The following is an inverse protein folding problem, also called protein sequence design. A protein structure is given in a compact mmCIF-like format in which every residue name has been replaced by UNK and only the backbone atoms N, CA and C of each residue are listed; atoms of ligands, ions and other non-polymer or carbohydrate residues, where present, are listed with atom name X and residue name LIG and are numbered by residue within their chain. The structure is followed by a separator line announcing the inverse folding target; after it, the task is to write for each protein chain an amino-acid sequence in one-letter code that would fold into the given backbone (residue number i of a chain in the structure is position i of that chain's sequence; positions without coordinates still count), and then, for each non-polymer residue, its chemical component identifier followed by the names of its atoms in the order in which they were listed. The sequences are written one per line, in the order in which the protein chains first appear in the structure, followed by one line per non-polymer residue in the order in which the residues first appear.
data_IF_654381743434
#
_entry.id   IF_654381743434
#
_cell.length_a   1.000
_cell.length_b   1.000
_cell.length_c   1.000
_cell.angle_alpha   90.00
_cell.angle_beta   90.00
_cell.angle_gamma   90.00
#
_symmetry.space_group_name_H-M   'P 1'
#
loop_
_entity.id
_entity.type
_entity.pdbx_description
1 polymer ?
#
# COMPACT_ATOMS: atom_id res chain seq x y z
N UNK A 1 -4.88 -19.01 -7.45
CA UNK A 1 -5.08 -18.26 -5.92
C UNK A 1 -5.54 -17.23 -6.61
N UNK A 2 -6.46 -16.20 -5.07
CA UNK A 2 -6.93 -15.18 -5.85
C UNK A 2 -5.91 -14.03 -6.40
N UNK A 3 -6.21 -13.34 -7.42
CA UNK A 3 -5.51 -12.40 -7.95
C UNK A 3 -4.58 -11.24 -7.15
N UNK A 4 -5.34 -10.62 -6.15
CA UNK A 4 -5.17 -9.80 -4.66
C UNK A 4 -5.43 -10.34 -3.78
N UNK A 5 -4.74 -11.00 -2.87
CA UNK A 5 -4.91 -11.60 -1.46
C UNK A 5 -5.03 -10.34 -0.77
N UNK A 6 -6.87 -10.69 0.22
CA UNK A 6 -7.09 -9.72 0.91
C UNK A 6 -6.34 -10.79 2.96
N UNK A 7 -5.95 -9.62 3.16
CA UNK A 7 -4.99 -10.04 4.55
C UNK A 7 -6.17 -9.23 5.92
N UNK A 8 -5.61 -9.91 6.84
CA UNK A 8 -6.09 -9.72 8.20
C UNK A 8 -4.83 -8.51 8.92
N UNK A 9 -4.56 -7.76 9.72
CA UNK A 9 -2.96 -7.45 10.25
C UNK A 9 -2.41 -9.06 10.78
N UNK A 10 -3.27 -9.74 11.08
CA UNK A 10 -2.93 -10.85 11.84
C UNK A 10 -2.36 -11.77 10.69
N UNK A 11 -3.03 -11.65 9.66
CA UNK A 11 -2.31 -12.65 8.24
C UNK A 11 -1.56 -12.22 7.77
N UNK A 12 -0.90 -10.42 7.54
CA UNK A 12 -0.56 -9.94 7.19
C UNK A 12 1.15 -10.27 7.86
N UNK A 13 1.32 -10.27 9.12
CA UNK A 13 2.91 -10.82 9.25
C UNK A 13 3.05 -12.24 8.75
N UNK A 14 2.39 -13.23 8.62
CA UNK A 14 2.55 -14.81 8.19
C UNK A 14 2.79 -14.91 7.37
N UNK A 15 2.35 -13.52 5.81
CA UNK A 15 2.57 -13.62 4.59
C UNK A 15 3.79 -12.51 4.56
N UNK A 16 4.21 -11.63 4.86
CA UNK A 16 5.72 -10.90 5.04
C UNK A 16 6.56 -11.85 5.40
N UNK A 17 6.21 -12.88 6.41
CA UNK A 17 7.32 -14.11 6.53
C UNK A 17 7.91 -14.61 5.32
N UNK A 18 7.31 -15.06 3.99
CA UNK A 18 7.25 -15.38 2.65
C UNK A 18 8.00 -14.32 1.92
N UNK A 19 8.68 -12.99 2.39
CA UNK A 19 9.28 -12.20 1.48
C UNK A 19 10.45 -11.92 2.15
N UNK A 20 11.65 -11.87 0.91
CA UNK A 20 12.80 -11.75 1.94
C UNK A 20 12.99 -10.42 2.69
N UNK A 21 14.14 -10.44 3.73
CA UNK A 21 14.33 -9.89 4.60
C UNK A 21 14.87 -8.69 3.90
N UNK A 22 14.24 -7.23 3.71
CA UNK A 22 15.13 -6.51 3.36
C UNK A 22 13.89 -5.27 3.76
N UNK A 23 14.72 -3.86 4.02
CA UNK A 23 13.84 -3.13 3.81
C UNK A 23 12.12 -2.97 3.55
N UNK A 24 11.55 -1.93 3.31
CA UNK A 24 9.96 -0.99 3.28
C UNK A 24 9.80 -0.20 2.37
N UNK A 25 9.85 -0.40 1.31
CA UNK A 25 9.82 1.17 -0.01
C UNK A 25 8.48 1.50 0.15
N UNK A 26 7.92 2.68 0.80
CA UNK A 26 6.74 3.09 0.51
C UNK A 26 6.55 4.20 -0.22
N UNK A 27 5.58 3.53 -1.05
CA UNK A 27 5.21 4.58 -2.07
C UNK A 27 3.63 4.92 -2.15
N UNK A 28 3.98 6.51 -2.06
CA UNK A 28 2.81 7.68 -1.75
C UNK A 28 2.81 7.96 -3.24
N UNK A 29 0.74 7.78 -3.60
CA UNK A 29 0.07 8.09 -4.65
C UNK A 29 -0.39 9.40 -4.46
N UNK A 30 0.63 10.61 -4.80
CA UNK A 30 0.08 11.78 -5.03
C UNK A 30 -0.67 11.49 -6.80
N UNK A 31 -1.33 12.66 -6.89
CA UNK A 31 -2.06 12.46 -8.31
C UNK A 31 -1.44 12.78 -9.17
N UNK A 32 -2.06 13.54 -10.54
CA UNK A 32 -1.73 13.27 -11.82
C UNK A 32 -0.33 13.75 -11.95
N UNK A 33 0.28 14.22 -12.95
CA UNK A 33 1.18 14.83 -13.69
C UNK A 33 2.89 14.15 -13.59
N UNK A 34 2.95 13.61 -12.87
CA UNK A 34 3.97 12.53 -12.59
C UNK A 34 4.56 11.64 -14.22
N UNK A 35 5.11 12.64 -14.94
CA UNK A 35 5.61 11.91 -16.13
C UNK A 35 6.61 10.47 -15.83
N UNK A 36 6.62 9.66 -16.67
CA UNK A 36 7.50 8.47 -17.38
C UNK A 36 9.24 8.76 -17.07
N UNK A 37 9.38 9.96 -17.70
CA UNK A 37 10.61 10.00 -17.48
C UNK A 37 11.74 9.55 -16.58
N UNK A 38 11.13 9.54 -15.17
CA UNK A 38 11.78 9.06 -14.27
C UNK A 38 11.94 7.33 -13.94
N UNK A 39 11.49 6.60 -14.58
CA UNK A 39 10.96 5.73 -13.77
C UNK A 39 11.63 4.56 -14.20
N UNK A 40 13.38 5.22 -14.58
CA UNK A 40 14.27 4.04 -14.53
C UNK A 40 14.47 4.49 -13.46
N UNK A 41 15.07 5.80 -13.37
CA UNK A 41 15.98 6.06 -11.85
C UNK A 41 14.79 6.08 -10.89
N UNK A 42 13.88 6.18 -10.76
CA UNK A 42 12.87 5.12 -9.81
C UNK A 42 12.81 3.95 -9.47
N UNK A 43 12.86 3.18 -10.48
CA UNK A 43 12.86 1.36 -10.78
C UNK A 43 14.57 1.13 -10.21
N UNK A 44 15.48 1.56 -9.87
CA UNK A 44 16.61 1.76 -10.13
C UNK A 44 17.24 1.58 -8.47
N UNK A 45 16.23 3.06 -7.77
CA UNK A 45 16.26 3.62 -6.51
C UNK A 45 15.45 1.95 -5.54
N UNK A 46 14.59 1.23 -6.15
CA UNK A 46 13.60 0.12 -5.49
C UNK A 46 14.57 -1.38 -6.04
N UNK A 47 15.88 -0.98 -5.86
CA UNK A 47 16.96 -2.51 -6.53
C UNK A 47 16.93 -3.32 -5.31
N UNK A 48 17.14 -2.42 -3.60
CA UNK A 48 17.76 -3.12 -2.52
C UNK A 48 16.26 -3.34 -1.75
N UNK A 49 15.29 -3.35 -2.31
CA UNK A 49 13.66 -3.53 -1.70
C UNK A 49 13.04 -4.63 -2.43
N UNK A 50 12.32 -5.69 -1.95
CA UNK A 50 11.70 -6.87 -1.99
C UNK A 50 10.13 -6.34 -1.77
N UNK A 51 9.58 -5.56 -0.68
CA UNK A 51 8.61 -5.18 -0.46
C UNK A 51 8.23 -3.61 -1.17
N UNK A 52 6.97 -3.41 -1.84
CA UNK A 52 6.53 -2.28 -1.59
C UNK A 52 5.10 -1.94 -1.16
N UNK A 53 5.18 -0.97 -0.39
CA UNK A 53 3.95 -0.72 0.55
C UNK A 53 3.88 0.52 -0.29
N UNK A 54 1.82 0.36 -0.33
CA UNK A 54 1.52 1.46 -1.46
C UNK A 54 -0.10 2.04 -0.79
N UNK A 55 -0.16 3.35 -1.11
CA UNK A 55 -1.40 3.95 -0.96
C UNK A 55 -2.51 4.56 -1.71
N UNK A 56 -2.11 4.38 -2.86
CA UNK A 56 -2.83 4.81 -4.33
C UNK A 56 -3.12 4.00 -5.18
N UNK A 57 -4.32 4.89 -6.15
CA UNK A 57 -4.96 4.28 -6.71
C UNK A 57 -3.81 4.12 -8.05
N UNK A 58 -4.68 3.49 -9.27
CA UNK A 58 -4.07 2.89 -10.43
C UNK A 58 -4.00 3.86 -11.31
N UNK A 59 -2.58 4.79 -11.68
CA UNK A 59 -3.16 6.00 -12.44
C UNK A 59 -1.40 5.83 -12.99
N UNK A 60 -1.85 6.28 -14.63
CA UNK A 60 -0.76 6.13 -15.64
C UNK A 60 -0.01 7.06 -15.50
N UNK A 61 -0.12 8.36 -14.87
CA UNK A 61 0.73 9.84 -14.38
C UNK A 61 0.73 9.88 -13.04
N UNK A 62 1.26 9.27 -12.14
CA UNK A 62 1.21 8.78 -10.78
C UNK A 62 2.88 7.77 -10.39
N UNK A 63 2.71 7.51 -9.01
CA UNK A 63 3.69 7.44 -8.84
C UNK A 63 3.30 5.93 -8.98
N UNK A 64 2.30 5.50 -8.59
CA UNK A 64 1.59 3.69 -8.97
C UNK A 64 1.54 3.06 -9.80
N UNK A 65 2.57 3.62 -10.81
CA UNK A 65 2.76 3.03 -12.24
C UNK A 65 3.77 2.44 -11.83
N UNK A 66 4.78 2.65 -10.82
CA UNK A 66 5.85 1.95 -10.39
C UNK A 66 5.73 0.37 -9.59
N UNK A 67 4.63 0.12 -9.33
CA UNK A 67 3.76 -1.59 -8.51
C UNK A 67 4.02 -1.99 -9.69
N UNK A 68 3.36 -2.12 -11.07
CA UNK A 68 3.32 -3.18 -11.85
C UNK A 68 4.67 -2.94 -12.31
N UNK A 69 5.52 -2.48 -12.93
CA UNK A 69 7.29 -2.56 -12.88
C UNK A 69 8.27 -3.28 -11.77
N UNK A 70 7.99 -2.60 -10.93
CA UNK A 70 8.48 -3.12 -9.58
C UNK A 70 8.38 -4.89 -9.80
N UNK A 71 6.92 -5.40 -9.48
CA UNK A 71 6.58 -6.73 -9.98
C UNK A 71 6.91 -7.12 -11.12
N UNK A 72 7.57 -6.38 -11.88
CA UNK A 72 7.94 -7.23 -13.55
C UNK A 72 9.44 -7.37 -12.89
N UNK A 73 10.37 -6.48 -12.08
CA UNK A 73 11.47 -6.38 -12.37
C UNK A 73 12.53 -7.74 -11.70
N UNK A 74 11.77 -8.35 -10.56
CA UNK A 74 12.32 -9.45 -9.86
C UNK A 74 10.55 -10.47 -9.42
N UNK A 75 10.86 -12.05 -9.74
CA UNK A 75 9.79 -13.01 -9.45
C UNK A 75 9.49 -12.95 -7.69
N UNK A 76 10.23 -12.53 -6.99
CA UNK A 76 10.39 -12.49 -5.40
C UNK A 76 9.70 -11.16 -5.00
N UNK A 77 9.47 -10.02 -5.64
CA UNK A 77 9.03 -8.63 -5.65
C UNK A 77 7.57 -9.09 -5.38
N UNK A 78 7.19 -8.45 -4.06
CA UNK A 78 5.94 -8.07 -3.23
C UNK A 78 5.85 -7.12 -3.41
N UNK A 79 3.86 -6.71 -3.26
CA UNK A 79 3.90 -5.16 -2.69
C UNK A 79 2.13 -5.76 -2.07
N UNK A 80 1.97 -4.59 -0.29
CA UNK A 80 0.97 -4.54 -0.06
C UNK A 80 0.55 -3.34 -0.15
N UNK A 81 -0.89 -3.49 0.06
CA UNK A 81 -1.72 -2.21 0.30
C UNK A 81 -2.65 -1.84 1.88
N UNK A 82 -2.59 -0.71 2.12
CA UNK A 82 -3.42 -0.89 3.59
C UNK A 82 -4.49 -0.18 2.74
N UNK A 83 -5.44 -0.39 2.67
CA UNK A 83 -6.80 0.52 2.47
C UNK A 83 -8.10 0.73 3.63
N UNK A 84 -8.68 1.73 3.37
CA UNK A 84 -10.16 1.96 4.57
C UNK A 84 -11.13 0.96 3.91
N UNK A 85 -11.77 0.10 4.39
CA UNK A 85 -12.61 -0.58 4.49
C UNK A 85 -13.47 -0.58 3.33
N UNK A 86 -14.31 0.63 3.28
CA UNK A 86 -15.56 1.68 2.24
C UNK A 86 -14.75 1.66 1.03
N UNK A 87 -13.37 1.61 0.90
CA UNK A 87 -13.06 1.48 -0.42
C UNK A 87 -12.09 0.59 -1.07
N UNK A 88 -12.22 -0.55 -0.25
CA UNK A 88 -11.99 -1.57 -0.60
C UNK A 88 -12.23 -2.15 -2.14
N UNK A 89 -13.94 -2.49 -2.23
CA UNK A 89 -13.81 -2.45 -3.63
C UNK A 89 -13.86 -2.44 -4.56
N UNK A 90 -13.60 -0.37 -4.99
CA UNK A 90 -13.10 0.43 -5.88
C UNK A 90 -11.52 0.18 -6.07
N UNK A 91 -11.18 0.00 -4.91
CA UNK A 91 -9.51 -0.38 -5.21
C UNK A 91 -9.38 -1.99 -5.96
N UNK A 92 -10.38 -2.71 -5.79
CA UNK A 92 -9.98 -4.40 -6.21
C UNK A 92 -9.67 -3.91 -7.45
N UNK A 93 -11.33 -3.13 -8.04
CA UNK A 93 -11.67 -3.55 -9.15
C UNK A 93 -10.27 -2.81 -10.06
N UNK A 94 -9.99 -1.56 -9.44
CA UNK A 94 -8.96 -0.56 -10.47
C UNK A 94 -7.67 -1.53 -10.23
N UNK A 95 -7.17 -2.37 -9.34
CA UNK A 95 -5.97 -3.18 -9.32
C UNK A 95 -5.87 -4.54 -9.92
N UNK A 96 -7.40 -5.37 -10.60
CA UNK A 96 -7.44 -6.52 -10.89
C UNK A 96 -6.83 -6.53 -12.24
N UNK A 97 -6.44 -6.03 -13.15
CA UNK A 97 -5.47 -6.62 -14.13
C UNK A 97 -4.24 -6.49 -14.04
N UNK A 98 -3.78 -5.91 -13.19
CA UNK A 98 -2.30 -5.97 -12.26
C UNK A 98 -2.05 -7.18 -11.47
N UNK A 99 -3.39 -7.11 -10.65
CA UNK A 99 -3.42 -8.79 -10.16
C UNK A 99 -3.67 -9.57 -10.37
N UNK A 100 -3.64 -10.11 -11.45
CA UNK A 100 -4.10 -11.12 -12.34
C UNK A 100 -2.71 -11.40 -13.21
N UNK A 101 -2.41 -10.09 -13.51
CA UNK A 101 -0.66 -10.53 -14.03
C UNK A 101 0.28 -10.96 -13.02
N UNK A 102 0.07 -10.97 -12.06
CA UNK A 102 0.97 -11.09 -10.74
C UNK A 102 0.64 -12.10 -9.46
N UNK A 103 0.05 -13.18 -9.76
CA UNK A 103 -0.74 -13.84 -8.76
C UNK A 103 -0.05 -13.97 -7.77
N UNK A 104 -0.56 -13.75 -6.41
CA UNK A 104 0.32 -14.43 -5.21
C UNK A 104 1.07 -13.36 -4.70
N UNK A 105 1.24 -12.54 -5.37
CA UNK A 105 2.14 -11.39 -5.33
C UNK A 105 1.95 -9.78 -5.00
N UNK A 106 0.39 -9.92 -4.93
CA UNK A 106 -0.34 -8.62 -4.29
C UNK A 106 -0.94 -8.83 -3.38
N UNK A 107 -0.98 -7.98 -2.14
CA UNK A 107 -1.69 -8.05 -0.97
C UNK A 107 -2.47 -6.38 -0.63
N UNK A 108 -3.55 -6.70 0.00
CA UNK A 108 -4.56 -5.51 0.79
C UNK A 108 -4.45 -6.08 1.72
N UNK A 109 -4.53 -5.05 3.06
CA UNK A 109 -5.08 -5.33 4.36
C UNK A 109 -6.37 -4.50 4.38
N UNK A 110 -7.47 -4.54 4.46
CA UNK A 110 -8.28 -3.49 4.86
C UNK A 110 -8.10 -3.14 6.08
N UNK A 111 -8.31 -2.13 6.62
CA UNK A 111 -8.04 -1.13 8.18
C UNK A 111 -9.30 -0.86 8.36
N UNK A 112 -10.03 -1.31 9.40
CA UNK A 112 -11.24 -0.46 10.09
C UNK A 112 -10.91 1.31 10.23
N UNK A 113 -11.10 2.26 9.50
CA UNK A 113 -10.78 3.80 9.70
C UNK A 113 -11.66 4.32 8.85
N UNK A 114 -13.07 3.34 8.62
CA UNK A 114 -13.95 4.25 8.47
C UNK A 114 -14.43 5.50 9.25
N UNK A 115 -14.73 6.62 8.65
CA UNK A 115 -15.24 7.75 9.11
C UNK A 115 -17.16 7.84 9.92
N UNK A 116 -16.67 8.75 10.81
CA UNK A 116 -16.19 9.23 11.22
C UNK A 116 -15.45 8.69 12.65
N UNK A 117 -15.55 7.29 12.82
CA UNK A 117 -15.12 7.04 14.51
C UNK A 117 -13.85 6.25 14.86
N UNK A 118 -13.45 5.99 13.76
CA UNK A 118 -11.89 5.71 13.04
C UNK A 118 -11.71 4.38 14.40
N UNK A 119 -12.96 3.55 14.27
CA UNK A 119 -12.51 2.98 15.56
C UNK A 119 -11.76 1.65 15.60
N UNK A 120 -10.57 1.54 14.37
CA UNK A 120 -9.83 0.41 14.47
C UNK A 120 -8.21 1.51 14.94
N UNK A 121 -8.65 2.80 15.30
CA UNK A 121 -7.30 4.09 15.21
C UNK A 121 -6.57 3.11 16.67
N UNK A 122 -7.54 2.95 18.07
CA UNK A 122 -6.55 2.18 19.17
C UNK A 122 -5.92 0.98 18.37
N UNK A 123 -6.78 0.47 18.40
CA UNK A 123 -6.58 -1.39 17.81
C UNK A 123 -5.02 -1.39 16.91
N UNK A 124 -4.93 -0.49 16.17
CA UNK A 124 -4.13 0.05 15.01
C UNK A 124 -2.64 0.83 16.06
N UNK A 125 -2.83 0.99 17.16
CA UNK A 125 -1.76 2.13 17.60
C UNK A 125 -1.66 3.53 16.74
N UNK A 126 -2.25 3.80 16.30
CA UNK A 126 -2.36 5.05 15.66
C UNK A 126 -3.32 6.17 16.28
N UNK A 127 -3.73 6.41 17.40
CA UNK A 127 -3.90 7.01 18.17
C UNK A 127 -3.81 7.97 18.30
N UNK A 128 -2.66 8.53 18.71
CA UNK A 128 -1.59 9.63 18.75
C UNK A 128 -1.39 10.11 17.71
N UNK A 129 -1.51 9.61 16.58
CA UNK A 129 -0.94 10.04 15.18
C UNK A 129 -2.24 10.70 14.77
N UNK A 130 -3.34 10.40 14.99
CA UNK A 130 -4.77 10.90 14.52
C UNK A 130 -4.96 12.28 15.77
N UNK A 131 -4.87 12.15 16.85
CA UNK A 131 -4.63 13.21 17.62
C UNK A 131 -3.88 14.19 17.14
N UNK A 132 -2.65 14.27 16.40
CA UNK A 132 -1.76 15.33 16.05
C UNK A 132 -2.09 16.43 15.18
N UNK A 133 -3.39 15.23 14.13
CA UNK A 133 -3.97 15.96 13.08
C UNK A 133 -5.06 16.32 13.07
N UNK A 134 -5.40 16.57 14.51
CA UNK A 134 -6.95 17.46 14.76
C UNK A 134 -6.50 18.66 14.47
N UNK A 135 -8.15 18.99 13.42
CA UNK A 135 -8.20 19.89 12.09
C UNK A 135 -7.79 20.21 10.87
N UNK A 136 -7.31 18.69 10.40
CA UNK A 136 -6.35 18.50 9.47
C UNK A 136 -7.56 17.90 8.29
N UNK A 137 -8.01 17.95 7.40
CA UNK A 137 -9.06 17.45 6.78
C UNK A 137 -8.82 15.61 7.01
N UNK A 138 -10.26 15.33 6.52
CA UNK A 138 -10.62 14.03 6.95
C UNK A 138 -9.79 12.90 6.43
N UNK A 139 -9.60 13.13 4.86
CA UNK A 139 -9.10 12.15 3.74
C UNK A 139 -7.66 12.61 4.52
N UNK A 140 -6.57 13.83 4.26
CA UNK A 140 -5.60 13.80 4.99
C UNK A 140 -5.11 13.01 6.32
N UNK A 141 -6.15 13.04 7.10
CA UNK A 141 -5.92 11.91 8.28
C UNK A 141 -5.87 10.73 8.04
N UNK A 142 -6.76 10.09 7.25
CA UNK A 142 -6.53 8.65 6.55
C UNK A 142 -5.72 8.31 5.76
N UNK A 143 -5.04 8.91 4.44
CA UNK A 143 -3.92 8.72 4.08
C UNK A 143 -2.50 8.98 4.80
N UNK A 144 -2.59 9.54 5.85
CA UNK A 144 -1.71 9.65 6.46
C UNK A 144 -1.24 8.37 7.72
N UNK A 145 -2.13 7.82 8.09
CA UNK A 145 -2.70 6.85 9.08
C UNK A 145 -2.02 5.14 8.17
N UNK A 146 -2.67 5.48 7.15
CA UNK A 146 -2.48 4.28 5.91
C UNK A 146 -1.04 4.30 5.97
N UNK A 147 -0.12 5.61 5.76
CA UNK A 147 1.56 5.01 5.92
C UNK A 147 2.03 5.35 6.67
N UNK A 148 1.39 5.29 8.10
CA UNK A 148 2.02 5.12 9.19
C UNK A 148 1.77 3.08 9.50
N UNK A 149 0.83 2.73 9.10
CA UNK A 149 1.02 1.76 9.34
C UNK A 149 1.17 0.75 8.28
N UNK A 150 1.60 1.17 7.09
CA UNK A 150 2.92 0.66 6.14
C UNK A 150 4.21 0.96 6.76
N UNK A 151 4.71 1.99 7.45
CA UNK A 151 5.90 1.97 8.11
C UNK A 151 5.82 1.01 9.51
N UNK A 152 4.90 1.21 10.30
CA UNK A 152 4.77 0.42 11.16
C UNK A 152 4.85 -1.25 11.23
N UNK A 153 4.32 -1.85 10.16
CA UNK A 153 4.17 -3.07 9.80
C UNK A 153 5.11 -3.91 8.43
N UNK A 154 5.62 -2.71 8.19
CA UNK A 154 7.08 -2.92 7.11
C UNK A 154 8.26 -3.24 7.65
N UNK A 155 8.41 -2.24 9.01
CA UNK A 155 9.90 -2.86 9.54
C UNK A 155 9.91 -3.66 10.72
#
# INVERSE_FOLDING_TARGET
MPPLVKLSLDTFAAWRAGVPESEVLHVKGFGCNVGSYYDADALDATRDFSLIAWDGDLQNAAFTRLVPKFLASRETNKVVAFRIRSQLDAFLADWKDVADSFPGRMAVVPVDMDQPEFSGAARLEVLQDLQRMEGQSVDTQGYALLGRLALRHGA
#
